data_IF_595144080763
#
_entry.id   IF_595144080763
#
_cell.length_a   1.000
_cell.length_b   1.000
_cell.length_c   1.000
_cell.angle_alpha   90.00
_cell.angle_beta   90.00
_cell.angle_gamma   90.00
#
_symmetry.space_group_name_H-M   'P 1'
#
loop_
_entity.id
_entity.type
_entity.pdbx_description
1 polymer ?
#
# COMPACT_ATOMS: atom_id res chain seq x y z
N UNK A 1 -12.10 15.56 6.85
CA UNK A 1 -10.99 14.26 7.40
C UNK A 1 -11.47 12.85 6.45
N UNK A 2 -10.40 12.44 6.51
CA UNK A 2 -11.06 10.88 5.28
C UNK A 2 -11.21 10.22 6.44
N UNK A 3 -12.04 9.25 5.51
CA UNK A 3 -12.90 7.79 6.35
C UNK A 3 -11.79 6.79 5.90
N UNK A 4 -11.94 5.55 6.99
CA UNK A 4 -10.78 4.56 6.26
C UNK A 4 -11.01 4.03 5.04
N UNK A 5 -11.92 3.71 4.46
CA UNK A 5 -12.11 3.16 3.08
C UNK A 5 -11.20 4.71 1.64
N UNK A 6 -11.79 5.65 2.12
CA UNK A 6 -10.41 6.76 1.26
C UNK A 6 -9.27 6.52 1.90
N UNK A 7 -8.64 6.32 2.83
CA UNK A 7 -7.65 6.19 3.46
C UNK A 7 -6.84 4.75 2.84
N UNK A 8 -7.64 4.00 2.76
CA UNK A 8 -7.05 2.73 2.13
C UNK A 8 -7.10 2.68 0.70
N UNK A 9 -8.05 3.45 0.07
CA UNK A 9 -8.25 3.64 -1.40
C UNK A 9 -6.63 4.34 -1.92
N UNK A 10 -6.76 5.31 -1.26
CA UNK A 10 -5.32 6.20 -1.59
C UNK A 10 -3.71 5.71 -1.18
N UNK A 11 -3.46 4.45 -0.03
CA UNK A 11 -3.02 4.02 0.34
C UNK A 11 -2.59 2.44 -1.08
N UNK A 12 -3.89 1.94 -1.52
CA UNK A 12 -3.83 1.33 -3.16
C UNK A 12 -3.25 1.70 -4.18
N UNK A 13 -3.53 3.06 -4.42
CA UNK A 13 -3.34 3.82 -5.90
C UNK A 13 -1.88 4.30 -5.45
N UNK A 14 -1.32 4.54 -4.49
CA UNK A 14 0.38 4.72 -4.29
C UNK A 14 0.90 3.44 -4.45
N UNK A 15 0.54 2.07 -3.80
CA UNK A 15 1.56 0.85 -4.36
C UNK A 15 1.59 0.63 -6.12
N UNK A 16 -0.36 0.90 -6.67
CA UNK A 16 -0.11 0.24 -7.90
C UNK A 16 0.96 1.01 -8.46
N UNK A 17 0.49 2.84 -8.18
CA UNK A 17 1.70 3.72 -8.82
C UNK A 17 3.17 3.31 -8.83
N UNK A 18 3.23 3.03 -7.94
CA UNK A 18 4.72 1.74 -7.28
C UNK A 18 5.43 0.86 -8.08
N UNK A 19 4.12 0.03 -8.43
CA UNK A 19 4.35 -1.30 -9.13
C UNK A 19 4.88 -0.72 -10.74
N UNK A 20 3.84 0.40 -11.01
CA UNK A 20 3.65 0.61 -12.53
C UNK A 20 4.91 1.19 -12.78
N UNK A 21 5.70 2.21 -11.66
CA UNK A 21 6.74 3.19 -11.91
C UNK A 21 8.05 1.90 -12.55
N UNK A 22 7.76 1.01 -11.28
CA UNK A 22 8.89 -0.77 -11.59
C UNK A 22 8.77 -1.47 -12.43
N UNK A 23 8.18 -1.03 -13.44
CA UNK A 23 7.82 -1.82 -15.02
C UNK A 23 6.59 -3.30 -14.73
N UNK A 24 6.39 -2.97 -13.53
CA UNK A 24 5.11 -4.05 -13.32
C UNK A 24 3.30 -4.51 -13.91
N UNK A 25 3.44 -5.23 -14.82
CA UNK A 25 1.86 -5.06 -15.04
C UNK A 25 0.93 -5.71 -13.90
N UNK A 26 -0.12 -4.66 -13.67
CA UNK A 26 -1.19 -5.01 -12.72
C UNK A 26 -1.94 -6.07 -13.56
N UNK A 27 -2.65 -6.88 -12.11
CA UNK A 27 -3.45 -7.46 -12.83
C UNK A 27 -4.94 -7.36 -12.79
N UNK A 28 -4.89 -7.10 -11.41
CA UNK A 28 -6.43 -6.64 -10.60
C UNK A 28 -6.02 -5.83 -9.22
N UNK A 29 -6.81 -4.65 -9.45
CA UNK A 29 -6.88 -4.10 -7.87
C UNK A 29 -8.24 -4.10 -7.21
N UNK A 30 -8.14 -4.17 -6.13
CA UNK A 30 -9.51 -3.38 -5.29
C UNK A 30 -9.45 -2.08 -4.01
N UNK A 31 -10.08 -1.37 -3.77
CA UNK A 31 -10.06 -0.74 -2.35
C UNK A 31 -10.61 -0.81 -1.49
N UNK A 32 -11.67 -1.66 -1.28
CA UNK A 32 -12.09 -1.99 0.03
C UNK A 32 -11.22 -2.58 0.78
N UNK A 33 -11.09 -1.93 2.15
CA UNK A 33 -10.58 -2.20 3.62
C UNK A 33 -10.49 -3.95 3.65
N UNK A 34 -11.65 -4.58 3.60
CA UNK A 34 -11.91 -5.64 4.31
C UNK A 34 -11.45 -6.97 3.30
N UNK A 35 -11.15 -6.22 2.07
CA UNK A 35 -10.75 -7.98 1.19
C UNK A 35 -8.98 -7.29 0.93
N UNK A 36 -8.72 -8.51 1.35
CA UNK A 36 -7.25 -9.03 1.39
C UNK A 36 -7.17 -10.11 0.08
N UNK A 37 -5.70 -10.40 -0.61
CA UNK A 37 -5.05 -8.74 -0.72
C UNK A 37 -5.70 -7.84 -1.79
N UNK A 38 -4.95 -6.74 -1.46
CA UNK A 38 -5.92 -5.49 -2.32
C UNK A 38 -5.16 -5.99 -4.13
N UNK A 39 -4.07 -6.35 -4.49
CA UNK A 39 -3.49 -6.14 -5.68
C UNK A 39 -2.59 -7.43 -5.88
N UNK A 40 -3.06 -7.71 -7.36
CA UNK A 40 -2.51 -8.68 -7.69
C UNK A 40 -1.75 -7.97 -9.22
N UNK A 41 -0.24 -8.61 -9.53
CA UNK A 41 0.23 -7.87 -10.73
C UNK A 41 1.22 -9.20 -11.47
N UNK A 42 2.20 -8.89 -12.65
CA UNK A 42 2.53 -9.87 -12.74
C UNK A 42 4.12 -9.57 -12.25
N UNK A 43 5.03 -10.37 -11.75
CA UNK A 43 6.62 -9.89 -11.34
C UNK A 43 7.12 -10.39 -12.21
N UNK A 44 8.55 -10.69 -11.87
CA UNK A 44 9.95 -10.35 -12.53
C UNK A 44 10.15 -11.35 -13.83
N UNK A 45 9.22 -12.86 -12.83
CA UNK A 45 9.15 -14.20 -13.42
C UNK A 45 8.10 -13.89 -14.24
N UNK A 46 7.01 -13.61 -14.53
CA UNK A 46 6.05 -13.83 -15.28
C UNK A 46 4.93 -13.97 -14.43
N UNK A 47 5.17 -14.21 -13.55
CA UNK A 47 4.10 -15.28 -12.55
C UNK A 47 3.12 -14.13 -11.09
N UNK A 48 1.73 -14.73 -11.07
CA UNK A 48 1.47 -13.78 -10.78
C UNK A 48 1.86 -13.26 -8.67
N UNK A 49 1.83 -12.24 -8.58
CA UNK A 49 2.07 -12.13 -6.85
C UNK A 49 1.38 -11.04 -6.45
N UNK A 50 0.65 -10.84 -5.17
CA UNK A 50 -0.18 -10.33 -4.27
C UNK A 50 0.44 -9.60 -3.67
N UNK A 51 -0.50 -8.54 -3.03
CA UNK A 51 0.04 -7.60 -2.02
C UNK A 51 -1.17 -6.93 -1.26
N UNK A 52 -0.74 -7.30 -0.01
CA UNK A 52 -2.10 -6.90 1.25
C UNK A 52 -1.37 -5.17 1.66
N UNK A 53 -2.16 -4.70 1.25
CA UNK A 53 -1.95 -2.95 1.48
C UNK A 53 -2.46 -2.55 3.07
N UNK A 54 -1.85 -2.19 3.94
CA UNK A 54 -2.27 -1.63 5.08
C UNK A 54 -2.07 -0.04 4.75
N UNK A 55 -3.05 1.37 5.28
CA UNK A 55 -2.69 2.43 5.95
C UNK A 55 -2.65 3.14 6.97
N UNK A 56 -1.30 3.26 7.38
CA UNK A 56 -1.23 3.74 8.77
C UNK A 56 -1.36 5.44 8.92
N UNK A 57 -0.77 6.22 10.19
CA UNK A 57 -0.56 7.85 10.02
C UNK A 57 0.83 7.84 10.29
N UNK A 58 1.32 8.79 9.96
CA UNK A 58 2.98 9.27 9.35
C UNK A 58 3.34 9.02 10.94
N UNK A 59 2.82 9.43 12.10
CA UNK A 59 3.61 9.32 13.52
C UNK A 59 3.32 7.52 13.64
N UNK A 60 2.72 6.85 13.02
CA UNK A 60 3.21 5.79 13.79
C UNK A 60 4.12 4.88 12.46
N UNK A 61 4.29 5.50 11.08
CA UNK A 61 5.14 5.00 10.07
C UNK A 61 4.77 3.69 9.29
N UNK A 62 4.32 2.89 10.29
CA UNK A 62 3.99 1.13 9.71
C UNK A 62 3.41 0.86 10.44
N UNK A 63 2.50 0.40 9.38
CA UNK A 63 1.07 -0.44 10.14
C UNK A 63 1.92 -2.16 10.18
N UNK A 64 1.05 -2.62 11.16
CA UNK A 64 1.81 -4.16 11.39
C UNK A 64 0.91 -5.06 10.48
N UNK A 65 1.83 -5.91 9.46
CA UNK A 65 1.24 -7.23 9.45
C UNK A 65 -0.37 -7.62 9.63
N UNK A 66 -1.20 -7.95 9.25
CA UNK A 66 -2.30 -8.68 9.58
C UNK A 66 -2.12 -9.70 10.33
N UNK A 67 -3.04 -9.93 11.83
CA UNK A 67 -2.72 -11.21 12.62
C UNK A 67 -3.07 -12.07 12.33
N UNK A 68 -4.10 -12.27 10.97
CA UNK A 68 -4.50 -13.22 9.87
C UNK A 68 -3.54 -13.50 8.38
N UNK A 69 -2.11 -12.78 8.49
CA UNK A 69 -1.66 -13.19 7.46
C UNK A 69 -1.13 -14.52 6.76
N UNK A 70 -0.88 -15.26 7.37
CA UNK A 70 -0.98 -17.20 6.53
C UNK A 70 -2.13 -17.40 6.08
N UNK A 71 -3.52 -17.11 7.02
CA UNK A 71 -4.77 -17.37 6.44
C UNK A 71 -4.60 -16.28 4.22
N UNK A 72 -4.27 -15.58 5.35
CA UNK A 72 -4.54 -14.58 3.55
C UNK A 72 -3.48 -15.34 2.93
N UNK A 73 -2.42 -15.68 2.97
CA UNK A 73 -1.11 -16.82 2.26
C UNK A 73 -1.95 -17.66 1.59
N UNK A 74 -2.77 -18.43 2.43
CA UNK A 74 -3.30 -19.84 2.30
C UNK A 74 -4.04 -19.77 1.50
N UNK A 75 -4.91 -18.61 1.74
CA UNK A 75 -6.31 -18.40 0.59
C UNK A 75 -5.54 -17.84 -1.26
N UNK A 76 -4.30 -16.83 -0.90
CA UNK A 76 -3.89 -17.39 -2.28
C UNK A 76 -3.00 -17.71 -3.03
N UNK A 77 -2.52 -19.26 -1.84
CA UNK A 77 -1.08 -20.18 -2.53
C UNK A 77 -1.58 -20.56 -3.86
N UNK A 78 -2.75 -20.79 -4.18
CA UNK A 78 -3.72 -21.46 -5.24
C UNK A 78 -3.02 -20.70 -6.90
N UNK A 79 -3.12 -19.96 -6.29
CA UNK A 79 -2.45 -18.57 -7.57
C UNK A 79 -0.53 -18.24 -7.41
N UNK A 80 -0.27 -18.10 -6.45
CA UNK A 80 0.57 -17.81 -6.00
C UNK A 80 0.92 -17.79 -4.72
N UNK A 81 2.43 -18.40 -4.07
CA UNK A 81 3.19 -17.93 -3.09
C UNK A 81 3.58 -16.84 -2.73
N UNK A 82 4.18 -15.96 -3.53
CA UNK A 82 4.84 -14.80 -4.08
C UNK A 82 4.04 -13.67 -3.44
N UNK A 83 3.87 -13.19 -1.99
CA UNK A 83 3.18 -12.10 -1.25
C UNK A 83 4.31 -11.62 -1.07
N UNK A 84 3.48 -10.22 -0.64
CA UNK A 84 3.93 -8.94 -0.13
C UNK A 84 3.03 -8.01 0.65
N UNK A 85 3.86 -7.33 1.54
CA UNK A 85 2.91 -6.57 2.78
C UNK A 85 3.42 -5.14 2.25
N UNK A 86 2.66 -4.20 1.80
CA UNK A 86 2.51 -2.81 2.13
C UNK A 86 1.91 -1.86 2.63
N UNK A 87 2.68 -1.29 3.60
CA UNK A 87 2.50 -0.28 5.19
C UNK A 87 2.45 1.15 4.03
N UNK A 88 1.65 2.11 3.64
CA UNK A 88 1.72 3.34 3.62
C UNK A 88 1.12 3.61 4.47
N UNK A 89 2.21 5.09 5.23
CA UNK A 89 1.72 6.27 5.94
C UNK A 89 1.04 7.24 5.19
N UNK A 90 -0.21 7.85 5.86
CA UNK A 90 -0.73 8.92 5.26
C UNK A 90 -0.55 10.07 6.68
N UNK A 91 -0.31 11.61 6.04
CA UNK A 91 -0.55 12.61 6.63
C UNK A 91 -1.29 13.79 6.24
N UNK A 92 -1.55 14.37 6.92
CA UNK A 92 -1.84 16.13 5.92
C UNK A 92 -2.06 16.94 7.07
N UNK A 93 -2.20 18.28 6.41
CA UNK A 93 -1.97 19.25 7.35
C UNK A 93 -0.29 20.25 7.92
N UNK A 94 -0.19 20.89 8.31
CA UNK A 94 1.22 21.47 8.92
C UNK A 94 2.17 20.54 9.38
N UNK A 95 1.67 19.65 10.25
CA UNK A 95 2.76 18.77 11.06
C UNK A 95 2.79 17.17 9.90
N UNK A 96 1.97 17.07 9.22
CA UNK A 96 2.84 15.84 8.21
C UNK A 96 3.67 16.55 7.25
N UNK A 97 3.54 18.01 6.86
CA UNK A 97 4.24 18.60 6.33
C UNK A 97 5.75 18.87 6.88
N UNK A 98 6.00 19.01 7.84
CA UNK A 98 7.07 19.22 8.78
C UNK A 98 7.53 17.60 8.55
N UNK A 99 6.71 16.72 9.05
CA UNK A 99 7.44 14.91 8.68
C UNK A 99 7.65 14.72 7.59
N UNK A 100 7.17 15.32 6.61
CA UNK A 100 7.71 14.79 4.94
C UNK A 100 8.65 15.36 4.78
N UNK A 101 9.02 16.61 4.97
CA UNK A 101 10.42 17.53 4.97
C UNK A 101 11.33 16.91 5.29
N UNK A 102 11.47 16.39 6.54
CA UNK A 102 12.39 15.84 7.27
C UNK A 102 12.92 14.53 6.70
N UNK A 103 12.21 13.86 6.01
CA UNK A 103 11.86 12.29 5.10
C UNK A 103 12.06 12.50 3.93
N UNK A 104 12.11 13.75 3.20
CA UNK A 104 11.84 13.97 1.64
C UNK A 104 10.78 13.05 0.71
N UNK A 105 9.67 13.42 1.27
CA UNK A 105 8.56 12.25 0.68
C UNK A 105 7.82 13.64 -0.25
N UNK A 106 7.23 12.68 -1.05
CA UNK A 106 6.53 13.60 -2.45
C UNK A 106 5.34 13.83 -1.90
N UNK A 107 4.32 15.15 -1.93
CA UNK A 107 3.12 15.35 -1.17
C UNK A 107 2.32 14.49 -2.33
N UNK A 108 1.23 14.42 -2.14
CA UNK A 108 0.20 13.61 -2.89
C UNK A 108 -1.21 14.82 -2.88
N UNK A 109 -1.44 14.28 -4.34
CA UNK A 109 -2.54 15.20 -5.07
C UNK A 109 -2.43 16.66 -4.70
N UNK A 110 -1.69 17.29 -4.86
CA UNK A 110 -2.28 18.70 -4.70
C UNK A 110 -2.60 19.03 -3.31
N UNK A 111 -3.30 18.13 -2.73
CA UNK A 111 -3.77 18.80 -1.24
C UNK A 111 -2.53 18.61 0.15
N UNK A 112 -2.82 18.70 1.18
CA UNK A 112 -2.33 18.48 1.83
C UNK A 112 -1.73 17.42 2.63
N UNK A 113 -2.13 16.40 2.04
CA UNK A 113 -1.79 15.06 2.39
C UNK A 113 -0.43 14.46 1.68
N UNK A 114 0.04 13.81 2.83
CA UNK A 114 1.66 13.03 2.29
C UNK A 114 1.82 11.99 3.17
N UNK A 115 2.56 11.45 1.84
CA UNK A 115 2.10 9.76 1.76
C UNK A 115 3.71 9.30 1.97
N UNK A 116 3.90 8.16 2.74
CA UNK A 116 5.58 7.69 2.94
C UNK A 116 5.04 6.01 2.74
N UNK A 117 5.69 5.92 1.38
CA UNK A 117 5.50 4.31 1.29
C UNK A 117 7.37 3.79 1.17
N UNK A 118 7.59 3.01 2.19
CA UNK A 118 8.77 2.45 1.73
C UNK A 118 8.98 1.18 0.65
N UNK A 119 8.21 0.52 -0.01
CA UNK A 119 8.33 -0.07 -0.66
C UNK A 119 7.80 -1.64 0.02
N UNK A 120 7.69 -2.69 -1.11
CA UNK A 120 7.18 -4.05 -0.46
C UNK A 120 7.99 -4.32 0.35
N UNK A 121 7.50 -5.27 1.49
CA UNK A 121 8.15 -6.19 2.82
C UNK A 121 7.66 -7.52 2.40
#
# INVERSE_FOLDING_TARGET
AMTPWEEHGVAVQVVREYLQQEGFKLMSWQSDPGVDPSIWFVGRTGQPEWVVVRASRVADRQAPRPANWLEIAAGCSNLSSAGHFASVALASGEQAFESAAAQSMPLWRGHELIVVFCGLT
#
